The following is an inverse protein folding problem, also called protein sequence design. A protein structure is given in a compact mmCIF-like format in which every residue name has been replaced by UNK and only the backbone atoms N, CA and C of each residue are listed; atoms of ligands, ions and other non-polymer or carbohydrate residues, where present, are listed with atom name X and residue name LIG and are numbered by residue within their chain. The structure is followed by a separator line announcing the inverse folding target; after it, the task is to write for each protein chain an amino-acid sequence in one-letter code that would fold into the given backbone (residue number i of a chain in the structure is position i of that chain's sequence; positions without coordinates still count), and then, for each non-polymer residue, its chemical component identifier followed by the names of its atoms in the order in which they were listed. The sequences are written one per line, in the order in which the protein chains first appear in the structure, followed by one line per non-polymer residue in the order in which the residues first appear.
data_IF_942238993564
#
_entry.id   IF_942238993564
#
_cell.length_a   1.000
_cell.length_b   1.000
_cell.length_c   1.000
_cell.angle_alpha   90.00
_cell.angle_beta   90.00
_cell.angle_gamma   90.00
#
_symmetry.space_group_name_H-M   'P 1'
#
loop_
_entity.id
_entity.type
_entity.pdbx_description
1 polymer ?
#
# COMPACT_ATOMS: atom_id res chain seq x y z
N UNK A 1 -2.91 -0.42 9.90
CA UNK A 1 -4.15 -0.30 8.31
C UNK A 1 -4.73 0.91 8.19
N UNK A 2 -5.27 1.52 7.22
CA UNK A 2 -5.98 2.52 7.33
C UNK A 2 -7.67 2.03 7.81
N UNK A 3 -8.32 2.61 8.78
CA UNK A 3 -9.63 2.87 9.18
C UNK A 3 -10.83 2.35 7.77
N UNK A 4 -10.30 2.79 6.63
CA UNK A 4 -10.94 3.32 5.34
C UNK A 4 -11.05 1.58 4.53
N UNK A 5 -9.81 1.07 4.63
CA UNK A 5 -9.56 -0.25 4.39
C UNK A 5 -9.93 -1.09 5.55
N UNK A 6 -9.77 -1.16 6.76
CA UNK A 6 -10.58 -1.67 7.28
C UNK A 6 -11.97 -2.27 7.11
N UNK A 7 -12.95 -1.41 6.96
CA UNK A 7 -14.22 -1.09 7.09
C UNK A 7 -14.20 -1.47 5.66
N UNK A 8 -13.88 -1.17 4.48
CA UNK A 8 -13.55 -1.82 3.58
C UNK A 8 -13.85 -3.92 3.13
N UNK A 9 -12.76 -4.18 3.74
CA UNK A 9 -11.99 -5.45 4.44
C UNK A 9 -13.75 -6.15 4.91
N UNK A 10 -13.85 -5.61 6.24
CA UNK A 10 -15.05 -6.12 6.81
C UNK A 10 -16.39 -6.19 6.34
N UNK A 11 -16.51 -5.63 5.63
CA UNK A 11 -17.55 -5.22 4.42
C UNK A 11 -17.56 -6.39 3.22
N UNK A 12 -16.39 -7.28 3.59
CA UNK A 12 -16.86 -8.26 3.04
C UNK A 12 -16.14 -8.00 1.48
N UNK A 13 -15.32 -6.70 1.18
CA UNK A 13 -15.46 -6.12 0.07
C UNK A 13 -16.60 -5.92 -1.18
N UNK A 14 -17.44 -5.88 -0.50
CA UNK A 14 -18.91 -6.64 -0.88
C UNK A 14 -19.15 -5.60 -2.48
N UNK A 15 -19.54 -6.61 -3.22
CA UNK A 15 -19.96 -6.13 -4.45
C UNK A 15 -21.46 -5.65 -4.52
N UNK A 16 -21.83 -5.79 -3.30
CA UNK A 16 -23.56 -5.43 -2.89
C UNK A 16 -23.17 -4.01 -2.69
N UNK A 17 -22.16 -3.46 -1.88
CA UNK A 17 -21.93 -2.23 -1.42
C UNK A 17 -22.01 -1.14 -2.69
N UNK A 18 -22.46 -0.58 -3.49
CA UNK A 18 -22.83 0.40 -4.04
C UNK A 18 -22.29 1.56 -3.74
N UNK A 19 -21.74 1.98 -2.83
CA UNK A 19 -20.67 3.26 -2.87
C UNK A 19 -19.24 2.88 -2.27
N UNK A 20 -18.51 3.25 -3.48
CA UNK A 20 -16.94 3.24 -3.32
C UNK A 20 -16.73 3.86 -2.16
N UNK A 21 -15.37 3.28 -1.11
CA UNK A 21 -14.71 4.16 -0.47
C UNK A 21 -14.02 5.42 -0.74
N UNK A 22 -14.51 6.45 0.05
CA UNK A 22 -14.39 7.65 -0.11
C UNK A 22 -12.99 8.52 0.94
N UNK A 23 -12.10 8.75 0.03
CA UNK A 23 -10.93 9.80 1.41
C UNK A 23 -11.13 10.97 1.16
N UNK A 24 -11.75 11.46 2.88
CA UNK A 24 -12.19 12.41 3.47
C UNK A 24 -11.40 13.62 3.39
N UNK A 25 -10.15 13.17 3.95
CA UNK A 25 -8.85 13.85 4.64
C UNK A 25 -7.55 13.18 3.70
N UNK A 26 -7.00 13.63 2.89
CA UNK A 26 -6.00 13.41 2.15
C UNK A 26 -4.98 12.97 3.12
N UNK A 27 -3.97 14.27 3.71
CA UNK A 27 -3.13 14.26 4.46
C UNK A 27 -2.88 12.89 5.79
N UNK A 28 -4.41 13.21 6.18
CA UNK A 28 -4.32 11.96 7.21
C UNK A 28 -4.31 10.69 6.50
N UNK A 29 -5.14 10.53 5.57
CA UNK A 29 -5.17 9.07 4.90
C UNK A 29 -3.80 8.56 4.32
N UNK A 30 -2.77 9.80 3.68
CA UNK A 30 -1.79 9.85 3.55
C UNK A 30 -0.53 9.22 4.15
N UNK A 31 -0.71 9.63 5.54
CA UNK A 31 -0.22 9.37 7.16
C UNK A 31 -0.45 7.96 7.40
N UNK A 32 -1.52 7.45 6.88
CA UNK A 32 -1.93 6.07 7.82
C UNK A 32 -1.38 5.15 6.76
N UNK A 33 -1.76 5.06 5.85
CA UNK A 33 -1.28 4.53 4.12
C UNK A 33 0.53 4.16 4.48
N UNK A 34 1.27 5.34 5.19
CA UNK A 34 2.28 5.23 4.83
C UNK A 34 2.77 4.68 5.93
N UNK A 35 2.14 4.74 7.16
CA UNK A 35 2.37 3.70 8.68
C UNK A 35 2.20 2.44 7.98
N UNK A 36 1.27 2.22 7.55
CA UNK A 36 1.15 0.90 7.45
C UNK A 36 1.63 0.07 6.68
N UNK A 37 2.03 0.54 5.54
CA UNK A 37 2.85 -0.06 4.45
C UNK A 37 4.08 -0.24 4.94
N UNK A 38 4.72 0.76 5.59
CA UNK A 38 5.86 0.64 6.35
C UNK A 38 6.10 -0.59 7.71
N UNK A 39 4.85 -0.55 8.28
CA UNK A 39 4.73 -1.67 9.02
C UNK A 39 4.47 -3.28 8.20
N UNK A 40 4.58 -3.49 6.88
CA UNK A 40 4.58 -4.17 6.40
C UNK A 40 5.96 -5.01 5.76
N UNK A 41 6.95 -3.97 5.55
CA UNK A 41 8.20 -4.14 5.23
C UNK A 41 8.71 -5.42 6.05
N UNK A 42 9.74 -5.70 4.83
CA UNK A 42 10.31 -7.03 5.42
C UNK A 42 11.36 -6.72 6.17
N UNK A 43 12.31 -7.57 7.05
CA UNK A 43 13.01 -7.03 8.46
C UNK A 43 14.43 -6.46 7.18
N UNK A 44 14.48 -6.96 6.14
CA UNK A 44 15.81 -6.84 5.11
C UNK A 44 15.70 -5.63 4.78
N UNK A 45 14.39 -4.77 4.39
CA UNK A 45 14.29 -3.88 3.92
C UNK A 45 14.64 -2.53 4.62
N UNK A 46 15.25 -1.50 4.59
CA UNK A 46 15.80 -0.23 5.05
C UNK A 46 14.54 1.11 5.36
N UNK A 47 14.14 1.14 6.11
CA UNK A 47 13.44 2.31 6.70
C UNK A 47 14.06 3.75 6.79
N UNK A 48 13.74 4.90 5.80
CA UNK A 48 14.32 5.95 6.27
C UNK A 48 13.94 7.06 7.05
N UNK A 49 14.37 8.10 7.28
CA UNK A 49 14.66 8.68 8.63
C UNK A 49 12.65 9.25 8.04
N UNK A 50 12.17 9.19 7.36
CA UNK A 50 10.85 10.01 7.11
C UNK A 50 9.66 8.74 7.48
N UNK A 51 10.45 7.75 8.02
CA UNK A 51 9.36 6.63 8.65
C UNK A 51 8.95 5.13 6.98
N UNK A 52 9.19 5.91 5.96
CA UNK A 52 8.93 5.14 4.63
C UNK A 52 10.06 4.20 3.85
N UNK A 53 9.78 3.07 3.37
CA UNK A 53 10.41 2.32 2.73
C UNK A 53 11.89 3.40 1.83
N UNK A 54 13.05 2.80 1.97
CA UNK A 54 13.93 2.91 0.97
C UNK A 54 13.64 2.80 -0.30
N UNK A 55 14.31 4.11 -1.31
CA UNK A 55 13.52 4.03 -2.65
C UNK A 55 15.33 2.77 -3.51
N UNK A 56 16.06 2.95 -2.15
CA UNK A 56 17.22 1.52 -2.58
C UNK A 56 16.15 0.13 -2.44
N UNK A 57 16.33 -0.49 -3.78
CA UNK A 57 15.22 -2.01 -3.91
C UNK A 57 16.39 -2.92 -4.28
N UNK A 58 17.78 -3.13 -3.81
CA UNK A 58 18.44 -4.68 -3.97
C UNK A 58 17.48 -5.19 -2.82
N UNK A 59 17.61 -6.72 -3.84
CA UNK A 59 16.95 -7.86 -2.91
C UNK A 59 17.69 -8.71 -3.53
N UNK A 60 17.95 -9.55 -2.00
CA UNK A 60 18.96 -10.54 -2.28
C UNK A 60 18.32 -11.95 -2.79
N UNK A 61 18.63 -12.60 -3.60
CA UNK A 61 17.44 -13.90 -3.71
C UNK A 61 17.31 -14.49 -2.74
N UNK A 62 17.57 -14.92 -1.73
CA UNK A 62 17.12 -15.20 -0.27
C UNK A 62 16.57 -14.55 0.24
N UNK A 63 16.12 -13.61 0.32
CA UNK A 63 14.94 -11.88 1.04
C UNK A 63 13.90 -13.00 1.01
N UNK A 64 13.81 -13.14 2.59
CA UNK A 64 12.43 -13.38 3.15
C UNK A 64 11.63 -12.11 3.17
N UNK A 65 10.33 -12.03 2.12
CA UNK A 65 9.45 -11.31 2.22
C UNK A 65 7.90 -11.13 3.02
N UNK A 66 8.92 -11.87 4.10
CA UNK A 66 7.56 -12.25 5.19
C UNK A 66 6.12 -12.09 4.82
N UNK A 67 5.70 -11.07 5.19
CA UNK A 67 4.13 -11.17 5.32
C UNK A 67 3.40 -10.36 3.42
N UNK A 68 4.32 -10.18 3.06
CA UNK A 68 4.17 -9.76 2.11
C UNK A 68 4.14 -11.16 1.00
N UNK A 69 5.49 -11.63 1.49
CA UNK A 69 5.15 -13.23 0.59
C UNK A 69 3.99 -14.39 1.02
N UNK A 70 3.67 -13.48 1.86
CA UNK A 70 2.72 -14.71 1.79
C UNK A 70 0.89 -14.19 0.80
N UNK A 71 1.08 -15.18 -0.29
CA UNK A 71 -0.43 -15.52 -1.21
C UNK A 71 -1.64 -15.73 -0.58
N UNK A 72 -1.95 -14.63 -0.48
CA UNK A 72 -3.65 -14.70 -0.02
C UNK A 72 -4.12 -12.92 0.21
N UNK A 73 -5.05 -13.19 0.99
CA UNK A 73 -6.13 -12.20 1.36
C UNK A 73 -5.70 -10.83 1.43
N UNK A 74 -4.38 -10.95 2.11
CA UNK A 74 -3.44 -9.69 2.88
C UNK A 74 -2.58 -8.58 1.81
N UNK A 75 -1.82 -8.90 1.24
CA UNK A 75 -0.56 -8.20 0.66
C UNK A 75 -1.14 -7.12 -0.32
N UNK A 76 -0.82 -7.37 -1.81
CA UNK A 76 -0.59 -6.41 -2.50
C UNK A 76 -1.91 -5.51 -2.99
N UNK A 77 -3.45 -6.74 -2.85
CA UNK A 77 -4.43 -6.28 -3.73
C UNK A 77 -4.67 -5.12 -2.26
N UNK A 78 -4.53 -5.18 -1.57
CA UNK A 78 -5.10 -4.29 -0.40
C UNK A 78 -4.06 -2.83 -0.65
N UNK A 79 -3.14 -2.97 -0.95
CA UNK A 79 -2.32 -1.47 -1.63
C UNK A 79 -2.58 -1.03 -2.50
N UNK A 80 -2.78 -1.94 -3.68
CA UNK A 80 -3.55 -1.35 -4.62
C UNK A 80 -4.86 -0.76 -4.42
N UNK A 81 -5.83 -1.51 -3.57
CA UNK A 81 -6.96 -0.81 -3.47
C UNK A 81 -6.62 0.38 -3.35
N UNK A 82 -6.20 1.19 -1.95
CA UNK A 82 -5.70 2.08 -1.03
C UNK A 82 -5.04 3.17 -2.19
N UNK A 83 -4.16 3.04 -3.11
CA UNK A 83 -3.67 3.50 -4.04
C UNK A 83 -4.62 4.38 -4.82
N UNK A 84 -5.42 3.46 -5.16
CA UNK A 84 -6.55 3.82 -6.07
C UNK A 84 -7.06 4.72 -5.53
N UNK A 85 -7.83 4.93 -4.00
CA UNK A 85 -8.46 5.53 -3.52
C UNK A 85 -7.86 6.76 -3.36
N UNK A 86 -7.12 6.66 -2.78
CA UNK A 86 -6.02 8.16 -2.87
C UNK A 86 -5.49 8.65 -3.94
N UNK A 87 -5.40 8.40 -5.02
CA UNK A 87 -5.61 9.05 -6.45
C UNK A 87 -6.81 9.76 -7.43
N UNK A 88 -8.25 9.14 -6.88
CA UNK A 88 -9.39 9.54 -6.90
C UNK A 88 -9.63 10.68 -6.15
N UNK A 89 -8.72 10.89 -4.55
CA UNK A 89 -9.03 11.94 -3.88
C UNK A 89 -8.34 13.42 -3.75
N UNK A 90 -7.46 12.81 -5.00
CA UNK A 90 -6.50 14.02 -5.63
C UNK A 90 -7.38 15.08 -6.98
N UNK A 91 -7.83 14.04 -7.68
CA UNK A 91 -9.01 14.71 -8.19
C UNK A 91 -8.22 15.25 -9.48
N UNK A 92 -7.19 14.88 -9.86
CA UNK A 92 -6.39 15.60 -11.18
C UNK A 92 -4.67 16.07 -10.12
N UNK A 93 -4.91 16.61 -9.10
CA UNK A 93 -4.02 17.35 -8.55
C UNK A 93 -2.85 16.42 -8.33
N UNK A 94 -1.16 16.81 -8.80
CA UNK A 94 -0.14 16.01 -8.35
C UNK A 94 -0.07 15.72 -7.39
N UNK A 95 0.39 14.70 -6.67
CA UNK A 95 1.03 14.50 -5.11
C UNK A 95 1.88 13.39 -5.35
N UNK A 96 3.41 13.91 -5.09
CA UNK A 96 4.68 12.92 -5.13
C UNK A 96 4.38 12.08 -3.82
N UNK A 97 4.06 11.86 -2.61
CA UNK A 97 3.70 11.19 -2.17
C UNK A 97 2.94 9.85 -2.25
N UNK A 98 1.70 10.29 -3.37
CA UNK A 98 1.00 9.58 -3.54
C UNK A 98 1.97 8.05 -5.43
N UNK A 99 2.45 9.60 -5.60
CA UNK A 99 3.61 9.01 -6.84
C UNK A 99 4.09 7.47 -6.44
N UNK A 100 4.97 8.36 -5.19
CA UNK A 100 6.41 7.23 -4.88
C UNK A 100 5.39 6.07 -3.89
N UNK A 101 4.16 6.07 -3.39
CA UNK A 101 3.17 5.06 -3.21
C UNK A 101 2.92 3.87 -3.99
N UNK A 102 2.63 4.50 -5.24
CA UNK A 102 2.10 3.82 -6.28
C UNK A 102 3.55 2.99 -6.67
N UNK A 103 4.44 3.71 -7.07
CA UNK A 103 5.67 2.97 -7.63
C UNK A 103 6.29 1.79 -6.23
N UNK A 104 6.09 2.32 -5.03
CA UNK A 104 6.51 1.35 -4.01
C UNK A 104 5.61 0.14 -4.33
N UNK A 105 4.28 0.27 -4.98
CA UNK A 105 3.27 -1.02 -4.50
C UNK A 105 3.32 -2.03 -6.30
N UNK A 106 4.05 -0.99 -7.41
CA UNK A 106 4.25 -1.46 -9.03
C UNK A 106 5.76 -2.51 -8.06
N UNK A 107 6.71 -1.85 -7.59
CA UNK A 107 7.84 -2.42 -7.52
C UNK A 107 7.21 -3.91 -6.21
N UNK A 108 6.55 -3.84 -5.98
CA UNK A 108 6.46 -5.10 -4.77
C UNK A 108 5.56 -6.29 -5.50
N UNK A 109 4.69 -5.60 -6.73
CA UNK A 109 3.74 -7.03 -7.14
C UNK A 109 5.22 -7.09 -8.83
N UNK A 110 6.28 -6.74 -8.88
CA UNK A 110 6.99 -6.81 -9.66
C UNK A 110 7.77 -7.82 -9.31
N UNK A 111 8.37 -7.56 -8.09
CA UNK A 111 9.10 -8.80 -7.34
C UNK A 111 8.49 -10.12 -7.12
N UNK A 112 6.82 -9.98 -6.82
CA UNK A 112 6.65 -10.72 -6.25
C UNK A 112 5.53 -11.96 -7.64
N UNK A 113 6.10 -11.03 -8.72
CA UNK A 113 5.21 -11.88 -9.45
C UNK A 113 6.45 -13.00 -10.37
N UNK A 114 7.55 -12.89 -10.05
CA UNK A 114 8.89 -13.25 -10.62
C UNK A 114 9.47 -14.52 -9.51
N UNK A 115 8.93 -15.07 -8.75
CA UNK A 115 8.94 -16.14 -7.38
C UNK A 115 7.77 -17.49 -7.95
#
# INVERSE_FOLDING_TARGET
RPDLLEKWIRGGRAPRVKKRPIVADVPAFETDVWRWWSGLQPDWRKINADGRPSEDREVDASAEWGVLGIHGQNGLLNAVAVSCWWGMALEGRGSRSWDRFVDEVIWACEEQAEV
#
